data_IF_814761359367
#
_entry.id   IF_814761359367
#
_cell.length_a   1.000
_cell.length_b   1.000
_cell.length_c   1.000
_cell.angle_alpha   90.00
_cell.angle_beta   90.00
_cell.angle_gamma   90.00
#
_symmetry.space_group_name_H-M   'P 1'
#
loop_
_entity.id
_entity.type
_entity.pdbx_description
1 polymer ?
#
# COMPACT_ATOMS: atom_id res chain seq x y z
N UNK A 1 8.51 11.26 16.04
CA UNK A 1 7.08 11.80 17.25
C UNK A 1 6.70 11.79 15.86
N UNK A 2 5.43 10.46 16.51
CA UNK A 2 4.20 10.80 15.84
C UNK A 2 3.34 9.64 16.70
N UNK A 3 2.46 10.17 17.11
CA UNK A 3 1.68 9.20 18.30
C UNK A 3 0.67 8.25 17.85
N UNK A 4 1.43 7.33 19.12
CA UNK A 4 0.71 5.88 18.93
C UNK A 4 -0.58 5.86 19.91
N UNK A 5 -1.77 5.64 19.04
CA UNK A 5 -3.39 5.39 19.74
C UNK A 5 -3.40 3.74 20.07
N UNK A 6 -3.53 3.61 21.25
CA UNK A 6 -4.04 2.52 22.04
C UNK A 6 -5.42 2.26 22.21
N UNK A 7 -5.86 1.74 21.56
CA UNK A 7 -7.55 1.82 22.10
C UNK A 7 -8.05 0.39 23.08
N UNK A 8 -7.91 0.86 24.23
CA UNK A 8 -8.33 -0.23 26.03
C UNK A 8 -9.76 -0.94 25.52
N UNK A 9 -9.64 -2.10 25.58
CA UNK A 9 -10.99 -2.90 26.09
C UNK A 9 -11.13 -2.94 27.46
N UNK A 10 -12.27 -2.92 27.86
CA UNK A 10 -12.64 -2.59 29.56
C UNK A 10 -13.02 -4.17 29.84
N UNK A 11 -12.78 -4.60 30.24
CA UNK A 11 -13.34 -5.86 31.10
C UNK A 11 -14.10 -5.44 32.16
N UNK A 12 -14.93 -6.03 32.46
CA UNK A 12 -16.17 -5.81 33.78
C UNK A 12 -16.47 -7.25 34.07
N UNK A 13 -15.59 -7.73 35.25
CA UNK A 13 -15.65 -8.25 36.48
C UNK A 13 -17.12 -8.11 36.72
N UNK A 14 -18.08 -9.59 37.33
CA UNK A 14 -18.81 -9.68 37.82
C UNK A 14 -18.69 -10.81 39.23
N UNK A 15 -18.20 -11.10 39.47
CA UNK A 15 -17.89 -11.90 40.57
C UNK A 15 -19.52 -11.93 41.31
N UNK A 16 -19.77 -13.38 41.93
CA UNK A 16 -20.52 -13.59 42.75
C UNK A 16 -20.91 -15.04 43.21
N UNK A 17 -19.89 -15.72 44.00
CA UNK A 17 -20.16 -16.69 44.41
C UNK A 17 -21.03 -17.04 45.26
N UNK A 18 -21.75 -17.79 45.59
CA UNK A 18 -21.38 -19.07 46.32
C UNK A 18 -22.92 -20.17 46.37
N UNK A 19 -22.64 -21.37 46.60
CA UNK A 19 -23.09 -22.78 47.37
C UNK A 19 -24.01 -22.46 47.70
N UNK A 20 -25.07 -23.80 47.57
CA UNK A 20 -25.36 -24.84 48.86
C UNK A 20 -26.74 -24.99 49.46
N UNK A 21 -27.64 -26.13 49.00
CA UNK A 21 -28.26 -26.78 49.46
C UNK A 21 -29.17 -26.19 50.49
N UNK A 22 -30.74 -27.42 50.64
CA UNK A 22 -30.82 -27.94 51.71
C UNK A 22 -32.54 -26.84 52.50
N UNK A 23 -33.46 -27.68 52.89
CA UNK A 23 -34.06 -28.19 54.20
C UNK A 23 -35.42 -27.37 54.82
N UNK A 24 -36.62 -27.88 54.08
CA UNK A 24 -37.47 -27.88 55.65
C UNK A 24 -38.55 -26.98 56.40
N UNK A 25 -39.58 -27.13 56.09
CA UNK A 25 -41.00 -27.11 57.26
C UNK A 25 -41.01 -25.89 57.78
N UNK A 26 -41.82 -25.02 57.81
CA UNK A 26 -42.26 -24.30 58.61
C UNK A 26 -44.16 -23.64 58.24
N UNK A 27 -45.18 -24.30 58.95
CA UNK A 27 -46.36 -23.69 59.24
C UNK A 27 -47.32 -22.65 58.79
N UNK A 28 -48.72 -23.14 58.39
CA UNK A 28 -49.91 -22.03 57.97
C UNK A 28 -49.40 -20.58 58.43
N UNK A 29 -49.33 -20.09 56.96
CA UNK A 29 -49.60 -18.62 56.48
C UNK A 29 -50.75 -18.98 55.73
N UNK A 30 -51.92 -18.49 56.74
CA UNK A 30 -53.42 -18.34 55.93
C UNK A 30 -53.37 -17.04 55.01
N UNK A 31 -52.86 -17.13 53.78
CA UNK A 31 -53.31 -16.31 52.62
C UNK A 31 -53.92 -16.96 51.91
N UNK A 32 -55.15 -16.41 52.02
CA UNK A 32 -56.63 -16.11 51.24
C UNK A 32 -56.78 -15.46 49.97
N UNK A 33 -55.41 -16.80 49.16
CA UNK A 33 -55.61 -16.59 47.76
C UNK A 33 -57.54 -15.94 47.28
N UNK A 34 -57.45 -14.52 47.09
CA UNK A 34 -58.51 -14.28 46.07
C UNK A 34 -58.59 -14.63 44.79
N UNK A 35 -58.82 -15.54 44.80
CA UNK A 35 -58.52 -16.08 43.22
C UNK A 35 -59.83 -15.44 42.38
N UNK A 36 -59.88 -14.40 41.85
CA UNK A 36 -61.06 -13.51 41.48
C UNK A 36 -61.07 -14.29 40.14
N UNK A 37 -62.48 -14.92 39.74
CA UNK A 37 -62.50 -15.66 38.62
C UNK A 37 -63.19 -14.46 37.47
N UNK A 38 -61.99 -14.56 37.09
CA UNK A 38 -61.78 -14.23 35.64
C UNK A 38 -62.31 -14.83 34.68
N UNK A 39 -63.87 -15.03 34.30
CA UNK A 39 -64.46 -15.51 33.32
C UNK A 39 -64.41 -14.39 32.10
N UNK A 40 -63.57 -14.10 31.33
CA UNK A 40 -63.91 -14.00 29.89
C UNK A 40 -62.99 -13.98 29.14
N UNK A 41 -62.86 -14.85 28.39
CA UNK A 41 -61.85 -14.69 27.21
C UNK A 41 -60.98 -15.42 27.22
N UNK A 42 -60.54 -17.06 27.95
CA UNK A 42 -59.48 -17.74 27.47
C UNK A 42 -60.51 -17.65 25.91
N UNK A 43 -59.46 -17.13 25.09
CA UNK A 43 -59.60 -17.65 23.55
C UNK A 43 -58.73 -18.71 23.94
N UNK A 44 -59.52 -19.57 23.17
CA UNK A 44 -59.16 -21.34 23.18
C UNK A 44 -58.62 -21.09 21.72
N UNK A 45 -57.31 -21.14 21.55
CA UNK A 45 -57.07 -21.37 20.49
C UNK A 45 -57.48 -22.58 19.57
N UNK A 46 -58.39 -21.75 18.45
CA UNK A 46 -59.06 -22.79 17.81
C UNK A 46 -57.95 -23.63 17.08
N UNK A 47 -57.07 -24.53 17.50
CA UNK A 47 -56.65 -25.91 17.32
C UNK A 47 -57.13 -26.43 15.95
N UNK A 48 -57.97 -25.72 15.19
CA UNK A 48 -58.43 -26.80 14.09
C UNK A 48 -57.19 -27.63 13.13
N UNK A 49 -57.12 -28.31 13.61
CA UNK A 49 -56.45 -29.66 13.07
C UNK A 49 -55.71 -29.54 11.88
N UNK A 50 -54.28 -28.40 11.81
CA UNK A 50 -53.18 -29.13 11.48
C UNK A 50 -52.59 -30.47 11.86
N UNK A 51 -53.66 -31.62 11.17
CA UNK A 51 -52.87 -32.60 11.97
C UNK A 51 -51.53 -32.80 12.01
N UNK A 52 -50.61 -32.53 12.75
CA UNK A 52 -49.17 -32.92 12.47
C UNK A 52 -48.91 -34.12 13.88
N UNK A 53 -48.07 -35.01 13.15
CA UNK A 53 -48.00 -36.36 13.72
C UNK A 53 -46.77 -35.78 14.85
N UNK A 54 -46.23 -37.01 15.69
CA UNK A 54 -45.30 -36.68 16.47
C UNK A 54 -43.94 -36.56 15.43
N UNK A 55 -44.00 -37.53 14.73
CA UNK A 55 -43.08 -38.52 13.70
C UNK A 55 -42.76 -36.95 13.10
N UNK A 56 -43.26 -36.11 12.41
CA UNK A 56 -43.51 -35.00 11.76
C UNK A 56 -42.98 -33.85 13.03
N UNK A 57 -42.46 -33.52 13.89
CA UNK A 57 -42.13 -32.45 14.67
C UNK A 57 -40.34 -33.30 15.12
N UNK A 58 -40.35 -34.61 15.16
CA UNK A 58 -38.93 -35.42 15.21
C UNK A 58 -38.35 -35.14 14.10
N UNK A 59 -38.72 -35.12 13.00
CA UNK A 59 -38.87 -34.56 11.41
C UNK A 59 -37.68 -33.40 11.37
N UNK A 60 -39.02 -32.54 11.51
CA UNK A 60 -38.86 -30.71 11.47
C UNK A 60 -37.22 -30.48 12.43
N UNK A 61 -36.79 -31.23 13.54
CA UNK A 61 -36.00 -30.66 14.70
C UNK A 61 -34.95 -31.69 13.77
N UNK A 62 -34.79 -33.02 13.67
CA UNK A 62 -33.51 -33.48 12.90
C UNK A 62 -33.10 -32.30 11.64
N UNK A 63 -34.60 -32.04 11.18
CA UNK A 63 -34.05 -31.40 9.61
C UNK A 63 -33.26 -29.80 9.63
N UNK A 64 -33.70 -28.91 11.00
CA UNK A 64 -33.27 -27.96 11.55
C UNK A 64 -31.67 -28.50 12.37
N UNK A 65 -31.32 -29.56 13.04
CA UNK A 65 -30.01 -29.69 13.50
C UNK A 65 -29.29 -30.62 12.38
N UNK A 66 -29.78 -31.01 11.34
CA UNK A 66 -28.74 -30.64 9.89
C UNK A 66 -28.59 -29.69 9.67
N UNK A 67 -29.56 -29.24 9.46
CA UNK A 67 -28.84 -26.90 8.62
C UNK A 67 -28.34 -26.57 9.42
N UNK A 68 -28.33 -26.58 10.92
CA UNK A 68 -27.80 -25.88 11.60
C UNK A 68 -26.04 -26.27 11.44
N UNK A 69 -26.20 -27.63 11.37
CA UNK A 69 -24.58 -28.72 11.54
C UNK A 69 -24.22 -28.23 9.73
N UNK A 70 -24.79 -27.79 8.84
CA UNK A 70 -24.22 -27.42 7.42
C UNK A 70 -23.97 -26.12 7.99
N UNK A 71 -24.67 -24.80 8.09
CA UNK A 71 -24.08 -23.98 8.46
C UNK A 71 -23.05 -23.74 9.47
N UNK A 72 -22.80 -24.33 10.10
CA UNK A 72 -21.71 -24.31 11.07
C UNK A 72 -20.80 -24.35 10.53
N UNK A 73 -20.78 -25.30 9.33
CA UNK A 73 -19.62 -25.89 8.57
C UNK A 73 -18.83 -24.62 7.48
N UNK A 74 -20.13 -24.09 7.26
CA UNK A 74 -19.86 -22.94 6.17
C UNK A 74 -19.30 -21.70 6.94
N UNK A 75 -19.51 -21.36 7.97
CA UNK A 75 -19.40 -20.52 8.77
C UNK A 75 -17.71 -20.71 9.01
N UNK A 76 -16.83 -21.52 9.34
CA UNK A 76 -15.77 -22.28 9.46
C UNK A 76 -15.04 -22.12 8.57
N UNK A 77 -15.42 -22.68 7.47
CA UNK A 77 -14.83 -22.51 6.27
C UNK A 77 -14.90 -21.01 5.49
N UNK A 78 -15.77 -20.55 5.95
CA UNK A 78 -15.66 -19.30 5.00
C UNK A 78 -14.18 -18.08 6.15
N UNK A 79 -14.64 -19.06 7.65
CA UNK A 79 -13.75 -18.01 8.72
C UNK A 79 -12.11 -18.45 8.53
N UNK A 80 -11.81 -19.63 7.77
CA UNK A 80 -10.42 -19.89 7.52
C UNK A 80 -10.32 -19.24 5.66
N UNK A 81 -10.88 -19.05 5.41
CA UNK A 81 -10.91 -18.34 3.26
C UNK A 81 -10.26 -17.33 3.88
N UNK A 82 -11.40 -16.36 4.64
CA UNK A 82 -11.31 -15.01 5.10
C UNK A 82 -9.75 -14.67 5.97
N UNK A 83 -9.33 -15.67 6.73
CA UNK A 83 -7.92 -15.49 7.47
C UNK A 83 -6.92 -15.66 6.08
N UNK A 84 -6.94 -16.80 5.38
CA UNK A 84 -6.15 -17.08 3.77
C UNK A 84 -6.04 -15.96 3.04
N UNK A 85 -7.11 -15.36 2.75
CA UNK A 85 -7.48 -13.89 1.98
C UNK A 85 -6.44 -12.56 2.63
N UNK A 86 -6.73 -12.80 3.81
CA UNK A 86 -6.23 -10.98 4.50
C UNK A 86 -4.59 -11.94 4.64
N UNK A 87 -4.05 -12.59 4.69
CA UNK A 87 -2.57 -13.39 4.30
C UNK A 87 -2.03 -13.15 3.35
N UNK A 88 -2.92 -13.65 2.26
CA UNK A 88 -2.47 -13.46 0.62
C UNK A 88 -2.10 -11.91 0.42
N UNK A 89 -3.39 -11.12 1.06
CA UNK A 89 -3.65 -9.45 0.65
C UNK A 89 -2.17 -8.99 1.35
N UNK A 90 -1.88 -9.44 2.59
CA UNK A 90 -0.56 -8.69 3.36
C UNK A 90 1.07 -8.95 2.63
N UNK A 91 0.66 -9.92 2.33
CA UNK A 91 2.11 -10.83 1.61
C UNK A 91 2.83 -10.28 0.61
N UNK A 92 1.14 -10.14 -0.11
CA UNK A 92 1.36 -9.72 -2.09
C UNK A 92 1.46 -8.05 -1.76
N UNK A 93 1.00 -7.30 -0.61
CA UNK A 93 1.56 -5.55 -0.61
C UNK A 93 3.13 -5.56 0.12
N UNK A 94 3.58 -6.76 0.48
CA UNK A 94 5.09 -6.48 1.07
C UNK A 94 6.31 -6.35 0.38
N UNK A 95 5.95 -7.24 -1.22
CA UNK A 95 7.02 -7.63 -1.70
C UNK A 95 7.06 -6.16 -3.14
N UNK A 96 5.59 -5.41 -3.04
CA UNK A 96 5.69 -4.56 -3.97
C UNK A 96 6.19 -3.25 -3.44
N UNK A 97 6.11 -3.00 -1.96
CA UNK A 97 6.45 -1.71 -1.21
C UNK A 97 7.80 -1.88 -1.54
N UNK A 98 8.73 -2.96 -0.89
CA UNK A 98 10.00 -2.87 -1.24
C UNK A 98 10.91 -2.69 -3.15
N UNK A 99 10.33 -3.16 -3.24
CA UNK A 99 9.99 -2.55 -4.85
C UNK A 99 10.13 -1.56 -5.25
N UNK A 100 9.18 -0.48 -4.46
CA UNK A 100 8.92 0.99 -4.86
C UNK A 100 9.58 1.61 -4.34
N UNK A 101 10.36 1.25 -3.17
CA UNK A 101 11.24 2.28 -2.39
C UNK A 101 12.82 2.05 -3.37
N UNK A 102 12.61 0.72 -3.91
CA UNK A 102 13.98 0.63 -4.73
C UNK A 102 14.34 0.97 -6.25
N UNK A 103 13.30 1.14 -6.30
CA UNK A 103 12.74 2.34 -8.04
C UNK A 103 12.81 4.10 -7.10
N UNK A 104 12.27 4.18 -6.19
CA UNK A 104 12.14 5.45 -6.38
C UNK A 104 13.78 6.11 -5.81
N UNK A 105 14.88 4.93 -4.82
CA UNK A 105 16.10 5.78 -4.77
C UNK A 105 17.20 5.47 -5.87
N UNK A 106 16.35 4.56 -7.20
CA UNK A 106 17.11 4.65 -8.06
C UNK A 106 16.67 6.01 -9.22
N UNK A 107 15.75 6.43 -9.03
CA UNK A 107 15.31 7.85 -10.00
C UNK A 107 15.87 8.52 -8.99
N UNK A 108 16.08 9.24 -7.88
CA UNK A 108 16.73 9.99 -7.34
C UNK A 108 18.09 9.95 -7.81
N UNK A 109 18.84 9.05 -7.85
CA UNK A 109 20.26 8.71 -8.52
C UNK A 109 20.27 8.97 -9.61
N UNK A 110 19.29 8.75 -10.71
CA UNK A 110 19.75 9.19 -12.02
C UNK A 110 18.99 10.72 -11.97
N UNK A 111 18.10 11.30 -11.73
CA UNK A 111 18.02 12.65 -11.41
C UNK A 111 19.58 13.24 -11.09
N UNK A 112 19.98 12.81 -10.01
CA UNK A 112 21.53 13.63 -9.39
C UNK A 112 22.42 13.42 -10.93
N UNK A 113 22.65 12.29 -11.30
CA UNK A 113 23.25 12.32 -12.48
C UNK A 113 23.08 12.94 -13.60
N UNK A 114 22.19 12.93 -14.23
CA UNK A 114 20.88 13.77 -15.52
C UNK A 114 22.01 15.10 -15.23
N UNK A 115 21.77 15.65 -13.86
CA UNK A 115 21.85 17.38 -13.53
C UNK A 115 23.14 17.36 -13.86
N UNK A 116 24.39 16.64 -13.54
CA UNK A 116 25.85 16.57 -13.44
C UNK A 116 26.14 16.42 -14.62
N UNK A 117 25.19 15.87 -15.54
CA UNK A 117 25.73 15.69 -17.15
C UNK A 117 25.28 16.88 -18.06
N UNK A 118 24.14 17.56 -17.88
CA UNK A 118 23.82 18.65 -17.75
C UNK A 118 24.72 19.99 -17.84
N UNK A 119 25.69 20.05 -16.65
CA UNK A 119 26.42 20.77 -16.34
C UNK A 119 27.68 20.70 -17.46
N UNK A 120 28.48 19.36 -16.79
CA UNK A 120 28.92 18.96 -18.08
C UNK A 120 28.63 19.16 -19.08
N UNK A 121 28.00 19.36 -20.12
CA UNK A 121 27.55 19.24 -21.33
C UNK A 121 27.38 20.67 -21.68
N UNK A 122 26.98 21.59 -20.83
CA UNK A 122 27.32 23.07 -20.98
C UNK A 122 28.57 23.80 -20.88
N UNK A 123 29.30 22.86 -19.95
CA UNK A 123 31.11 23.68 -19.87
C UNK A 123 31.47 22.79 -21.36
N UNK A 124 31.54 21.95 -21.97
CA UNK A 124 32.03 21.18 -23.00
C UNK A 124 31.40 22.27 -24.12
N UNK A 125 30.58 23.12 -24.14
CA UNK A 125 29.45 23.76 -24.98
C UNK A 125 29.94 25.37 -25.25
N UNK A 126 30.81 25.51 -23.92
CA UNK A 126 31.38 26.73 -23.83
C UNK A 126 33.05 26.62 -24.23
N UNK A 127 33.38 25.80 -23.78
CA UNK A 127 35.17 25.26 -24.27
C UNK A 127 35.00 24.95 -25.98
N UNK A 128 33.87 24.34 -26.65
CA UNK A 128 34.14 24.27 -27.88
C UNK A 128 34.00 25.91 -28.49
N UNK A 129 32.77 26.55 -27.93
CA UNK A 129 33.22 27.85 -28.48
C UNK A 129 34.20 28.71 -28.55
N UNK A 130 34.87 28.68 -27.32
CA UNK A 130 36.57 29.34 -26.93
C UNK A 130 37.41 28.77 -28.17
N UNK A 131 37.55 27.40 -28.15
CA UNK A 131 38.12 26.95 -29.21
C UNK A 131 38.12 27.17 -30.76
N UNK A 132 36.55 27.23 -31.07
CA UNK A 132 36.25 28.13 -32.55
C UNK A 132 36.81 29.68 -32.65
N UNK A 133 36.93 30.18 -31.46
CA UNK A 133 37.30 31.43 -31.58
C UNK A 133 38.74 31.51 -31.54
N UNK A 134 39.45 30.73 -30.89
CA UNK A 134 41.29 30.54 -31.28
C UNK A 134 41.48 30.01 -32.19
N UNK A 135 40.66 28.82 -33.05
CA UNK A 135 40.92 28.56 -34.72
C UNK A 135 40.86 29.78 -35.12
N UNK A 136 39.47 30.57 -35.61
CA UNK A 136 39.52 31.14 -36.34
C UNK A 136 40.53 32.83 -36.25
N UNK A 137 41.30 33.01 -35.01
CA UNK A 137 42.35 34.09 -34.96
C UNK A 137 43.66 33.33 -35.60
N UNK A 138 44.07 32.29 -35.28
CA UNK A 138 44.92 30.85 -35.56
C UNK A 138 44.80 31.07 -37.31
N UNK A 139 43.71 31.05 -38.11
CA UNK A 139 43.63 30.77 -39.37
C UNK A 139 43.87 32.51 -39.71
N UNK A 140 43.53 33.65 -39.48
CA UNK A 140 43.57 34.76 -39.72
C UNK A 140 45.10 34.93 -39.48
N UNK A 141 45.78 34.66 -38.60
CA UNK A 141 47.29 34.69 -38.11
C UNK A 141 48.11 34.57 -39.57
N UNK A 142 47.44 32.69 -39.72
CA UNK A 142 48.60 32.37 -40.59
C UNK A 142 47.96 32.41 -41.80
N UNK A 143 47.20 33.41 -42.79
CA UNK A 143 46.57 33.93 -43.77
C UNK A 143 47.59 35.16 -43.80
N UNK A 144 47.77 35.71 -42.55
CA UNK A 144 48.76 37.21 -42.47
C UNK A 144 50.63 36.85 -42.67
N UNK A 145 50.54 35.70 -42.45
CA UNK A 145 51.86 34.93 -41.75
C UNK A 145 52.48 34.99 -43.66
N UNK A 146 51.34 34.09 -44.45
CA UNK A 146 51.86 33.61 -45.52
C UNK A 146 51.72 34.87 -46.55
N UNK A 147 51.15 35.80 -46.00
CA UNK A 147 51.10 36.95 -47.17
C UNK A 147 52.66 37.58 -46.98
N UNK A 148 52.90 37.89 -46.03
CA UNK A 148 54.66 38.12 -45.54
C UNK A 148 55.81 37.16 -45.90
N UNK A 149 55.38 35.85 -45.90
CA UNK A 149 56.29 35.10 -46.48
C UNK A 149 56.53 35.15 -48.07
N UNK A 150 55.57 35.65 -48.59
CA UNK A 150 55.28 35.28 -50.30
C UNK A 150 55.99 37.04 -50.94
N UNK A 151 55.85 37.96 -49.75
CA UNK A 151 56.18 39.31 -50.25
C UNK A 151 58.18 39.13 -50.01
N UNK A 152 58.28 38.34 -49.00
CA UNK A 152 60.01 38.68 -49.16
C UNK A 152 60.46 37.32 -49.56
N UNK A 153 59.75 36.52 -50.32
CA UNK A 153 60.79 35.58 -51.09
C UNK A 153 60.79 36.59 -52.60
N UNK A 154 59.51 37.39 -52.81
CA UNK A 154 59.20 38.61 -53.92
C UNK A 154 60.56 39.72 -53.36
N UNK A 155 61.10 40.05 -52.30
CA UNK A 155 62.06 41.24 -52.21
C UNK A 155 63.36 40.20 -52.39
N UNK A 156 63.71 39.72 -51.67
CA UNK A 156 64.91 38.47 -52.05
C UNK A 156 65.09 38.33 -53.71
N UNK A 157 64.11 37.83 -54.27
CA UNK A 157 64.01 37.42 -56.16
C UNK A 157 64.69 38.99 -56.57
N UNK A 158 64.29 40.15 -55.92
CA UNK A 158 64.50 41.70 -56.49
C UNK A 158 65.55 41.95 -55.84
N UNK A 159 66.03 41.82 -54.97
CA UNK A 159 67.76 41.64 -54.99
C UNK A 159 68.64 41.05 -54.92
N UNK A 160 69.01 40.51 -56.27
CA UNK A 160 70.23 39.87 -57.09
C UNK A 160 71.01 40.98 -57.34
N UNK A 161 71.45 41.40 -56.36
CA UNK A 161 72.90 42.28 -56.87
C UNK A 161 73.69 41.83 -57.74
N UNK A 162 73.55 42.04 -59.36
CA UNK A 162 74.50 41.24 -60.01
C UNK A 162 76.31 42.30 -59.43
N UNK A 163 76.59 41.48 -58.84
CA UNK A 163 78.05 41.71 -58.64
C UNK A 163 78.53 41.12 -60.17
N UNK A 164 78.76 41.65 -61.01
CA UNK A 164 79.17 41.78 -62.23
C UNK A 164 80.14 43.10 -62.34
N UNK A 165 81.41 42.36 -61.34
CA UNK A 165 82.81 43.62 -61.77
C UNK A 165 83.99 42.83 -62.06
N UNK A 166 83.89 42.84 -63.40
CA UNK A 166 85.73 42.52 -63.55
C UNK A 166 86.83 41.12 -63.61
#
# INVERSE_FOLDING_TARGET
MAEESTKSWADSDSESSSSSSSSSDSEQEEVNCLMADQTSDDEVFDFSNIEFTREDLVQALNDMVHEYKTLSHTFEEIKAENASLKNSSIDSSSDELEDVDSLKTELSKLRIENDVLKNETSELKAEIEILNQVVSSWNRSSRSIHKLNESQKLANDKSGLGFNSS
#
